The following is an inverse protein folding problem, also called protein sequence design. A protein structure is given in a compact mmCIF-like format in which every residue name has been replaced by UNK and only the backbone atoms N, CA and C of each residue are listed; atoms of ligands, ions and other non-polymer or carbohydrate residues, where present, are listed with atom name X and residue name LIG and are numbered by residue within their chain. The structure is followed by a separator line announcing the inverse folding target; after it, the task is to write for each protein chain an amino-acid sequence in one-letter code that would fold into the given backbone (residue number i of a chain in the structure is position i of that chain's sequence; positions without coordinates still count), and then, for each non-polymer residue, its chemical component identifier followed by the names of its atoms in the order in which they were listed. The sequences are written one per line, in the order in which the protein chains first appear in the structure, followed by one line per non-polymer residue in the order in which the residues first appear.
data_IF_029492296989
#
_entry.id   IF_029492296989
#
_cell.length_a   1.000
_cell.length_b   1.000
_cell.length_c   1.000
_cell.angle_alpha   90.00
_cell.angle_beta   90.00
_cell.angle_gamma   90.00
#
_symmetry.space_group_name_H-M   'P 1'
#
loop_
_entity.id
_entity.type
_entity.pdbx_description
1 polymer ?
#
# COMPACT_ATOMS: atom_id res chain seq x y z
N UNK A 1 0.65 10.63 -3.24
CA UNK A 1 0.88 10.18 -3.64
C UNK A 1 0.47 10.49 -3.08
N UNK A 2 0.14 10.80 -3.16
CA UNK A 2 0.02 9.91 -3.84
C UNK A 2 -0.37 9.93 -3.70
N UNK A 3 -0.43 9.53 -4.54
CA UNK A 3 -0.84 8.25 -4.18
C UNK A 3 -1.23 7.61 -4.87
N UNK A 4 -1.55 8.12 -5.10
CA UNK A 4 -1.09 7.21 -5.49
C UNK A 4 -1.64 7.40 -5.62
N UNK A 5 -0.85 7.70 -6.00
CA UNK A 5 -0.11 7.18 -6.24
C UNK A 5 0.43 7.38 -6.29
N UNK A 6 0.69 7.72 -6.16
CA UNK A 6 1.47 7.66 -6.34
C UNK A 6 1.12 7.19 -6.18
N UNK A 7 0.80 6.95 -6.36
CA UNK A 7 1.09 6.48 -6.78
C UNK A 7 0.26 6.34 -6.75
N UNK A 8 -0.51 5.77 -7.44
CA UNK A 8 -1.08 5.05 -6.78
C UNK A 8 -2.07 5.00 -7.30
N UNK A 9 -2.97 4.68 -7.49
CA UNK A 9 -3.60 4.80 -7.03
C UNK A 9 -4.27 4.19 -7.66
N UNK A 10 -4.99 4.86 -8.00
CA UNK A 10 -5.57 4.75 -8.38
C UNK A 10 -5.81 4.43 -8.90
N UNK A 11 -5.90 3.46 -9.69
CA UNK A 11 -5.67 3.19 -10.61
C UNK A 11 -5.27 3.51 -11.75
N UNK A 12 -4.91 2.95 -12.56
CA UNK A 12 -4.15 3.94 -13.52
C UNK A 12 -3.45 2.63 -14.70
N UNK A 13 -2.54 3.19 -16.31
CA UNK A 13 -1.77 2.12 -16.79
C UNK A 13 -0.50 2.37 -16.21
N UNK A 14 -0.03 1.45 -16.93
CA UNK A 14 1.82 1.74 -16.97
C UNK A 14 2.40 3.24 -16.88
N UNK A 15 2.65 4.46 -16.18
CA UNK A 15 3.40 5.35 -16.42
C UNK A 15 4.82 5.70 -16.02
N UNK A 16 5.59 6.30 -16.72
CA UNK A 16 7.01 7.36 -15.99
C UNK A 16 6.41 7.99 -15.22
N UNK A 17 7.47 8.39 -14.16
CA UNK A 17 7.39 9.69 -13.18
C UNK A 17 7.19 10.62 -13.80
N UNK A 18 7.23 10.92 -15.04
CA UNK A 18 7.26 12.36 -15.70
C UNK A 18 5.75 12.13 -16.57
N UNK A 19 4.96 10.98 -16.86
CA UNK A 19 3.69 10.48 -16.95
C UNK A 19 3.08 10.95 -15.85
N UNK A 20 3.62 10.92 -14.51
CA UNK A 20 2.55 10.75 -13.11
C UNK A 20 2.80 12.41 -12.17
N UNK A 21 3.90 13.32 -13.26
CA UNK A 21 3.82 14.53 -12.75
C UNK A 21 2.76 15.56 -12.68
N UNK A 22 2.05 15.51 -13.72
CA UNK A 22 0.43 16.38 -14.01
C UNK A 22 -0.39 15.69 -13.17
N UNK A 23 0.18 14.72 -12.50
CA UNK A 23 -1.29 13.61 -11.87
C UNK A 23 -0.70 14.53 -10.41
N UNK A 24 0.48 14.57 -10.44
CA UNK A 24 0.81 14.70 -8.44
C UNK A 24 -0.11 15.89 -7.76
N UNK A 25 -1.20 16.66 -8.22
CA UNK A 25 -1.90 17.89 -7.58
C UNK A 25 -3.12 16.13 -8.00
N UNK A 26 -3.34 15.56 -6.42
CA UNK A 26 -4.39 14.45 -6.70
C UNK A 26 -5.64 14.94 -6.52
N UNK A 27 -6.03 16.58 -6.30
CA UNK A 27 -7.17 16.95 -6.56
C UNK A 27 -7.87 16.75 -7.84
N UNK A 28 -7.51 16.10 -9.05
CA UNK A 28 -7.67 15.43 -10.14
C UNK A 28 -7.82 13.99 -10.00
N UNK A 29 -7.37 13.19 -8.49
CA UNK A 29 -7.72 11.70 -9.03
C UNK A 29 -8.75 11.27 -9.53
N UNK A 30 -9.20 10.36 -10.65
CA UNK A 30 -9.73 9.55 -10.60
C UNK A 30 -10.53 8.44 -9.59
N UNK A 31 -11.90 8.76 -9.33
CA UNK A 31 -11.86 7.85 -8.21
C UNK A 31 -11.97 7.81 -7.22
N UNK A 32 -12.57 6.74 -6.20
CA UNK A 32 -12.28 6.88 -5.08
C UNK A 32 -11.47 6.18 -4.30
N UNK A 33 -10.52 6.23 -3.69
CA UNK A 33 -9.68 5.03 -2.70
C UNK A 33 -10.42 4.44 -1.60
N UNK A 34 -11.43 4.88 -1.27
CA UNK A 34 -12.31 4.14 -0.31
C UNK A 34 -13.71 2.76 -0.85
N UNK A 35 -13.53 1.83 -0.01
CA UNK A 35 -14.59 1.30 -0.36
C UNK A 35 -15.78 1.01 0.59
N UNK A 36 -16.71 0.85 0.54
CA UNK A 36 -18.01 0.78 1.51
C UNK A 36 -17.81 -1.08 2.10
N UNK A 37 -17.27 -2.23 1.11
CA UNK A 37 -17.04 -3.43 1.24
C UNK A 37 -15.40 -3.74 1.67
N UNK A 38 -14.78 -2.46 2.25
CA UNK A 38 -13.28 -2.90 2.51
C UNK A 38 -13.25 -3.66 3.42
N UNK A 39 -12.08 -4.55 2.62
CA UNK A 39 -11.91 -5.89 3.84
C UNK A 39 -10.24 -5.62 4.55
N UNK A 40 -9.61 -4.57 3.84
CA UNK A 40 -8.70 -4.04 4.34
C UNK A 40 -8.23 -2.58 3.60
N UNK A 41 -8.40 -1.72 4.70
CA UNK A 41 -7.92 -0.35 5.11
C UNK A 41 -6.33 0.12 4.92
N UNK A 42 -5.63 0.62 4.15
CA UNK A 42 -4.75 1.41 4.43
C UNK A 42 -4.91 3.17 4.27
N UNK A 43 -4.37 3.47 5.60
CA UNK A 43 -4.37 4.74 5.75
C UNK A 43 -2.67 5.61 6.30
N UNK A 44 -2.49 6.40 5.44
CA UNK A 44 -1.21 7.26 5.84
C UNK A 44 -0.02 6.33 5.85
N UNK A 45 -0.06 5.47 4.39
CA UNK A 45 1.07 4.43 5.14
C UNK A 45 2.45 4.76 4.39
N UNK A 46 3.16 5.10 5.50
CA UNK A 46 4.85 5.31 5.31
C UNK A 46 5.81 3.70 5.44
N UNK A 47 6.61 3.92 4.56
CA UNK A 47 7.75 2.33 4.74
C UNK A 47 8.96 3.38 4.38
N UNK A 48 10.07 3.28 5.64
CA UNK A 48 11.32 3.37 5.65
C UNK A 48 12.25 2.22 5.64
N UNK A 49 13.06 1.89 4.69
CA UNK A 49 14.33 1.56 4.98
C UNK A 49 15.67 1.99 5.38
N UNK A 50 16.42 2.05 6.53
CA UNK A 50 17.03 2.59 7.45
C UNK A 50 16.69 4.41 6.89
N UNK A 51 17.25 5.31 6.30
CA UNK A 51 16.79 6.48 6.07
C UNK A 51 16.34 6.31 4.44
N UNK A 52 16.25 5.67 3.49
CA UNK A 52 15.35 5.14 2.73
C UNK A 52 13.81 5.65 3.20
N UNK A 53 13.37 6.66 2.95
CA UNK A 53 11.25 6.66 2.32
C UNK A 53 10.98 5.86 1.02
N UNK A 54 10.80 5.20 1.33
CA UNK A 54 10.26 4.34 -0.07
C UNK A 54 9.18 4.13 -0.08
N UNK A 55 7.68 4.39 0.51
CA UNK A 55 6.72 4.67 0.32
C UNK A 55 6.04 5.72 1.24
N UNK A 56 5.84 6.46 0.88
CA UNK A 56 5.10 8.09 1.20
C UNK A 56 3.34 7.91 1.19
N UNK A 57 3.04 8.09 2.56
CA UNK A 57 1.44 8.81 2.62
C UNK A 57 0.54 7.85 1.99
N UNK A 58 0.06 6.81 1.17
CA UNK A 58 -0.23 5.77 0.75
C UNK A 58 -1.60 5.70 1.46
N UNK A 59 -2.90 5.74 0.96
CA UNK A 59 -3.78 5.57 1.34
C UNK A 59 -4.94 4.45 0.23
N UNK A 60 -5.51 3.30 0.44
CA UNK A 60 -6.08 2.59 -0.16
C UNK A 60 -6.76 1.79 0.37
N UNK A 61 -8.09 1.59 -0.12
CA UNK A 61 -8.93 0.23 0.31
C UNK A 61 -8.85 -0.75 -0.89
N UNK A 62 -9.03 -2.06 -0.28
CA UNK A 62 -9.13 -3.04 -1.09
C UNK A 62 -10.74 -3.94 -0.26
N UNK A 63 -11.36 -3.77 -1.69
CA UNK A 63 -12.89 -4.27 -1.18
C UNK A 63 -12.68 -5.49 -1.34
N UNK A 64 -14.03 -6.48 -0.61
CA UNK A 64 -13.89 -7.39 -0.86
C UNK A 64 -14.19 -8.34 -2.12
N UNK A 65 -13.86 -9.47 -2.58
CA UNK A 65 -14.14 -9.75 -3.91
C UNK A 65 -13.65 -8.90 -4.87
N UNK A 66 -12.53 -7.86 -4.47
CA UNK A 66 -11.91 -6.85 -5.47
C UNK A 66 -10.96 -7.10 -5.99
N UNK A 67 -10.35 -7.24 -6.91
CA UNK A 67 -8.58 -6.92 -7.55
C UNK A 67 -8.39 -5.16 -7.75
N UNK A 68 -7.20 -5.31 -7.31
CA UNK A 68 -6.78 -4.05 -7.20
C UNK A 68 -5.27 -3.90 -8.17
N UNK A 69 -4.94 -3.82 -9.06
CA UNK A 69 -3.84 -3.85 -10.02
C UNK A 69 -2.77 -2.24 -9.33
N UNK A 70 -1.61 -2.53 -9.15
CA UNK A 70 -0.59 -1.03 -9.05
C UNK A 70 0.16 -1.55 -9.98
N UNK A 71 0.51 -0.39 -10.51
CA UNK A 71 0.92 -0.48 -12.46
C UNK A 71 1.88 1.38 -11.91
N UNK A 72 3.59 1.04 -12.75
CA UNK A 72 4.26 1.99 -12.66
C UNK A 72 5.55 1.20 -12.87
N UNK A 73 6.74 2.43 -12.80
CA UNK A 73 7.99 2.28 -13.20
C UNK A 73 9.11 1.14 -12.00
N UNK A 74 9.62 0.26 -12.17
CA UNK A 74 10.51 -0.42 -11.44
C UNK A 74 10.89 0.39 -10.30
N UNK A 75 11.28 -0.28 -9.59
CA UNK A 75 11.71 0.76 -8.35
C UNK A 75 10.72 2.22 -7.37
N UNK A 76 9.50 1.74 -7.44
CA UNK A 76 8.15 3.00 -7.78
C UNK A 76 7.80 2.62 -5.74
N UNK A 77 8.03 1.35 -5.36
CA UNK A 77 7.71 0.47 -3.86
C UNK A 77 5.82 -0.01 -4.59
N UNK A 78 6.25 -0.47 -5.38
CA UNK A 78 5.11 -1.80 -5.44
C UNK A 78 5.28 -2.52 -4.62
N UNK A 79 6.16 -3.65 -4.43
CA UNK A 79 6.35 -4.79 -3.90
C UNK A 79 6.46 -4.30 -2.97
N UNK A 80 7.14 -3.01 -2.31
CA UNK A 80 7.70 -2.87 -0.64
C UNK A 80 6.08 -2.68 -0.23
N UNK A 81 5.16 -1.76 -0.78
CA UNK A 81 3.50 -1.64 -0.39
C UNK A 81 2.73 -3.19 -0.14
N UNK A 82 3.45 -3.84 -1.43
CA UNK A 82 2.42 -5.47 -1.26
C UNK A 82 2.78 -6.38 -0.01
N UNK A 83 4.27 -5.98 0.26
CA UNK A 83 4.58 -6.87 1.79
C UNK A 83 4.45 -6.12 2.96
N UNK A 84 3.64 -5.03 2.67
CA UNK A 84 3.31 -4.17 4.11
C UNK A 84 2.05 -5.09 4.60
N UNK A 85 1.39 -5.48 3.32
CA UNK A 85 0.19 -5.93 3.82
C UNK A 85 -0.08 -7.14 4.58
N UNK A 86 0.80 -8.11 4.38
CA UNK A 86 1.22 -9.29 5.18
C UNK A 86 2.31 -9.11 6.22
N UNK A 87 2.86 -8.38 6.42
CA UNK A 87 4.00 -8.16 7.49
C UNK A 87 5.20 -8.76 6.81
N UNK A 88 5.49 -9.14 5.35
CA UNK A 88 6.52 -9.61 5.19
C UNK A 88 7.89 -8.82 5.26
N UNK A 89 7.70 -7.63 5.43
CA UNK A 89 8.94 -6.31 5.41
C UNK A 89 9.61 -6.38 6.55
N UNK A 90 8.67 -7.39 7.64
CA UNK A 90 9.64 -7.76 9.04
C UNK A 90 10.79 -8.40 9.08
N UNK A 91 10.42 -8.78 7.99
CA UNK A 91 11.89 -9.64 7.84
C UNK A 91 13.05 -9.08 7.17
N UNK A 92 12.94 -7.68 6.69
CA UNK A 92 13.89 -7.04 6.17
C UNK A 92 14.52 -5.81 7.41
N UNK A 93 16.02 -5.88 7.45
CA UNK A 93 16.70 -5.08 8.95
C UNK A 93 16.56 -3.93 8.34
N UNK A 94 15.61 -3.11 9.46
CA UNK A 94 15.68 -1.55 9.00
C UNK A 94 14.64 -1.26 8.12
N UNK A 95 13.59 -1.93 7.97
CA UNK A 95 12.53 -1.73 7.74
C UNK A 95 11.04 -1.20 8.52
N UNK A 96 10.66 0.23 8.47
CA UNK A 96 9.80 0.68 9.56
C UNK A 96 8.92 0.91 8.69
N UNK A 97 7.57 0.54 9.28
CA UNK A 97 5.95 1.18 8.41
C UNK A 97 5.25 1.47 9.22
N UNK A 98 4.80 2.78 9.08
CA UNK A 98 4.35 3.79 10.05
C UNK A 98 2.60 3.64 8.99
N UNK A 99 1.37 4.49 9.77
CA UNK A 99 0.36 4.65 9.18
C UNK A 99 -0.30 3.31 9.89
N UNK A 100 -1.27 3.08 9.38
CA UNK A 100 -2.77 2.12 9.82
C UNK A 100 -2.79 0.97 8.90
N UNK A 101 -2.76 -0.10 8.82
CA UNK A 101 -3.23 -1.09 7.78
C UNK A 101 -3.94 -1.93 8.58
N UNK A 102 -5.61 -2.22 8.04
CA UNK A 102 -6.39 -3.21 9.00
C UNK A 102 -6.75 -3.97 7.89
N UNK A 103 -7.07 -5.48 8.64
CA UNK A 103 -7.14 -6.18 7.91
C UNK A 103 -8.64 -6.99 8.60
N UNK A 104 -10.13 -7.17 8.22
CA UNK A 104 -11.58 -7.25 8.59
C UNK A 104 -11.26 -6.20 10.10
N UNK A 105 -10.98 -5.07 9.99
CA UNK A 105 -11.36 -4.48 11.81
C UNK A 105 -10.23 -4.44 12.51
N UNK A 106 -9.01 -5.23 12.11
CA UNK A 106 -7.71 -5.35 13.30
C UNK A 106 -6.21 -4.70 12.50
N UNK A 107 -6.27 -3.99 13.43
CA UNK A 107 -4.68 -3.30 12.63
C UNK A 107 -3.65 -4.58 12.89
N UNK A 108 -2.99 -4.74 11.48
CA UNK A 108 -2.43 -5.65 11.35
C UNK A 108 -0.56 -5.42 11.65
N UNK A 109 -0.35 -4.62 12.58
CA UNK A 109 0.38 -4.06 13.15
C UNK A 109 0.53 -3.50 14.72
N UNK A 110 -0.73 -4.04 14.80
CA UNK A 110 -0.60 -4.15 16.75
C UNK A 110 0.04 -5.34 16.98
N UNK A 111 1.18 -4.77 18.50
CA UNK A 111 2.29 -5.63 18.70
C UNK A 111 1.66 -6.83 19.36
N UNK A 112 0.29 -7.03 19.29
CA UNK A 112 -0.50 -8.21 19.99
C UNK A 112 -0.88 -9.35 18.89
N UNK A 113 -0.59 -8.49 17.68
CA UNK A 113 -1.17 -9.77 16.29
C UNK A 113 0.11 -10.39 15.98
N UNK A 114 -0.33 -11.70 16.26
CA UNK A 114 0.27 -12.69 15.45
C UNK A 114 0.54 -12.84 14.22
N UNK A 115 1.60 -12.83 13.84
CA UNK A 115 1.51 -12.95 12.35
C UNK A 115 1.39 -14.52 11.51
N UNK A 116 1.07 -15.50 12.30
CA UNK A 116 1.30 -16.73 11.83
C UNK A 116 -0.08 -16.73 10.88
N UNK A 117 -1.30 -16.12 11.86
CA UNK A 117 -2.75 -16.41 11.45
C UNK A 117 -3.16 -15.12 10.41
N UNK A 118 -2.24 -13.91 10.52
CA UNK A 118 -2.57 -13.20 9.75
C UNK A 118 -2.04 -13.56 7.96
N UNK A 119 -1.04 -14.14 7.94
CA UNK A 119 0.02 -14.46 6.73
C UNK A 119 -1.09 -15.98 6.30
N UNK A 120 -1.66 -17.04 7.41
CA UNK A 120 -2.68 -17.37 6.73
C UNK A 120 -3.84 -17.19 5.49
N UNK A 121 -4.15 -16.06 6.19
CA UNK A 121 -5.41 -14.82 5.47
C UNK A 121 -4.67 -14.38 3.93
N UNK A 122 -3.71 -13.64 4.07
CA UNK A 122 -3.02 -12.99 3.65
C UNK A 122 -1.64 -13.45 2.25
N UNK A 123 -1.92 -14.39 1.52
CA UNK A 123 -0.99 -14.80 1.01
C UNK A 123 -0.20 -13.84 0.20
N UNK A 124 0.74 -14.46 -0.73
CA UNK A 124 1.58 -14.10 -1.03
C UNK A 124 2.23 -15.01 -2.62
N UNK A 125 2.04 -14.08 -3.43
CA UNK A 125 2.66 -14.92 -4.83
C UNK A 125 3.92 -14.19 -5.32
N UNK A 126 5.16 -14.69 -5.11
CA UNK A 126 6.07 -14.69 -5.84
C UNK A 126 6.54 -14.26 -7.12
#
# INVERSE_FOLDING_TARGET
MNAIAEDITRMTGAMTADDLAPLRDFSGTVGDFTSPKARMICRNVDVHYGDKHAIKNVSLDIGRNEVVAMIGPSGCGKSTFLRCLNRMNDTVPGCRVRGRITLDGQDIYDKQQDVVPLRAQVGMVF
#
